data_IF_890588091562
#
_entry.id   IF_890588091562
#
_cell.length_a   1.000
_cell.length_b   1.000
_cell.length_c   1.000
_cell.angle_alpha   90.00
_cell.angle_beta   90.00
_cell.angle_gamma   90.00
#
_symmetry.space_group_name_H-M   'P 1'
#
loop_
_entity.id
_entity.type
_entity.pdbx_description
1 polymer ?
#
# COMPACT_ATOMS: atom_id res chain seq x y z
N UNK A 1 -28.73 -14.78 -25.93
CA UNK A 1 -28.82 -13.68 -25.07
C UNK A 1 -28.30 -13.81 -23.51
N UNK A 2 -27.85 -15.11 -23.32
CA UNK A 2 -27.61 -15.87 -21.99
C UNK A 2 -25.73 -15.82 -21.71
N UNK A 3 -25.62 -16.01 -23.01
CA UNK A 3 -24.15 -15.94 -22.68
C UNK A 3 -22.99 -14.15 -22.75
N UNK A 4 -23.93 -13.38 -23.09
CA UNK A 4 -23.55 -12.00 -22.81
C UNK A 4 -23.45 -11.23 -21.75
N UNK A 5 -24.63 -11.89 -20.97
CA UNK A 5 -25.03 -11.31 -19.50
C UNK A 5 -24.08 -12.12 -18.44
N UNK A 6 -23.98 -13.44 -18.29
CA UNK A 6 -23.05 -13.85 -17.97
C UNK A 6 -21.37 -13.06 -17.64
N UNK A 7 -21.33 -12.70 -18.79
CA UNK A 7 -20.07 -11.92 -18.79
C UNK A 7 -19.91 -10.46 -17.86
N UNK A 8 -20.75 -9.95 -17.82
CA UNK A 8 -21.02 -8.89 -17.54
C UNK A 8 -20.94 -8.94 -15.72
N UNK A 9 -21.51 -10.06 -14.98
CA UNK A 9 -21.63 -10.37 -13.56
C UNK A 9 -20.23 -10.50 -13.09
N UNK A 10 -19.83 -11.64 -14.02
CA UNK A 10 -18.62 -11.88 -13.54
C UNK A 10 -16.96 -10.68 -13.27
N UNK A 11 -17.39 -9.64 -14.01
CA UNK A 11 -16.34 -8.39 -13.94
C UNK A 11 -16.70 -8.03 -12.80
N UNK A 12 -17.76 -7.88 -11.92
CA UNK A 12 -17.71 -7.31 -10.72
C UNK A 12 -18.06 -8.04 -9.56
N UNK A 13 -18.21 -9.56 -9.58
CA UNK A 13 -17.68 -10.46 -8.33
C UNK A 13 -16.36 -9.92 -7.94
N UNK A 14 -15.01 -9.73 -8.37
CA UNK A 14 -14.54 -9.58 -6.96
C UNK A 14 -14.14 -8.20 -6.65
N UNK A 15 -14.60 -7.24 -6.95
CA UNK A 15 -15.72 -6.35 -6.16
C UNK A 15 -16.52 -6.86 -5.24
N UNK A 16 -17.36 -7.32 -5.46
CA UNK A 16 -18.36 -7.46 -4.19
C UNK A 16 -17.96 -8.34 -3.60
N UNK A 17 -17.21 -9.64 -3.62
CA UNK A 17 -16.43 -10.07 -2.59
C UNK A 17 -15.76 -9.83 -1.92
N UNK A 18 -14.74 -8.59 -2.17
CA UNK A 18 -14.20 -7.79 -1.60
C UNK A 18 -14.87 -7.00 -0.71
N UNK A 19 -15.92 -6.45 -1.26
CA UNK A 19 -16.92 -5.88 -0.07
C UNK A 19 -17.53 -6.84 1.16
N UNK A 20 -18.10 -7.45 0.36
CA UNK A 20 -18.19 -8.89 1.56
C UNK A 20 -17.33 -9.06 2.32
N UNK A 21 -16.49 -9.23 2.25
CA UNK A 21 -15.46 -9.79 2.93
C UNK A 21 -15.01 -8.48 4.29
N UNK A 22 -14.59 -7.44 3.54
CA UNK A 22 -14.34 -6.17 4.19
C UNK A 22 -15.78 -5.91 5.15
N UNK A 23 -16.95 -6.16 4.92
CA UNK A 23 -18.03 -6.10 5.84
C UNK A 23 -17.72 -6.83 7.03
N UNK A 24 -17.90 -8.17 6.39
CA UNK A 24 -17.56 -9.33 7.51
C UNK A 24 -16.46 -9.25 8.67
N UNK A 25 -15.45 -8.74 7.92
CA UNK A 25 -14.14 -8.12 9.28
C UNK A 25 -14.12 -6.89 9.96
N UNK A 26 -14.60 -5.80 9.74
CA UNK A 26 -15.62 -4.60 10.06
C UNK A 26 -16.54 -4.90 10.71
N UNK A 27 -17.47 -5.51 10.60
CA UNK A 27 -18.41 -5.27 11.22
C UNK A 27 -18.86 -5.21 12.16
N UNK A 28 -17.69 -5.94 13.83
CA UNK A 28 -17.41 -5.49 15.34
C UNK A 28 -16.98 -4.08 15.03
N UNK A 29 -16.56 -3.08 14.04
CA UNK A 29 -16.27 -1.69 14.44
C UNK A 29 -17.61 -0.90 13.35
N UNK A 30 -18.50 -1.51 13.22
CA UNK A 30 -19.78 -0.73 12.27
C UNK A 30 -20.83 -0.82 13.35
N UNK A 31 -20.67 -0.82 14.28
CA UNK A 31 -21.83 -0.85 16.21
C UNK A 31 -21.50 0.97 16.22
N UNK A 32 -22.84 0.77 17.22
CA UNK A 32 -22.89 2.44 17.36
C UNK A 32 -21.68 2.93 18.29
N UNK A 33 -20.98 4.13 18.49
CA UNK A 33 -20.05 4.61 19.33
C UNK A 33 -18.72 5.03 18.20
N UNK A 34 -17.29 5.13 18.93
CA UNK A 34 -16.43 5.93 18.48
C UNK A 34 -15.29 4.91 18.31
N UNK A 35 -14.24 4.80 17.03
CA UNK A 35 -13.25 3.91 17.31
C UNK A 35 -12.18 4.57 18.64
N UNK A 36 -11.89 3.85 20.05
CA UNK A 36 -10.85 4.66 21.00
C UNK A 36 -10.08 3.76 21.15
N UNK A 37 -9.80 3.08 20.58
CA UNK A 37 -8.75 1.51 21.14
C UNK A 37 -7.50 1.70 20.48
N UNK A 38 -6.46 2.26 21.36
CA UNK A 38 -4.85 2.64 20.53
C UNK A 38 -4.72 3.63 19.93
N UNK A 39 -4.35 3.95 18.46
CA UNK A 39 -4.29 4.59 17.74
C UNK A 39 -5.21 5.58 16.71
N UNK A 40 -6.30 4.73 17.12
CA UNK A 40 -7.77 5.09 16.30
C UNK A 40 -8.68 5.76 17.42
N UNK A 41 -8.07 6.97 17.61
CA UNK A 41 -8.82 7.72 18.50
C UNK A 41 -9.77 8.47 17.47
N UNK A 42 -11.06 8.14 17.48
CA UNK A 42 -12.00 8.99 16.55
C UNK A 42 -12.98 10.02 17.32
N UNK A 43 -13.41 10.77 17.23
CA UNK A 43 -13.97 11.79 17.68
C UNK A 43 -15.27 12.26 16.64
N UNK A 44 -16.93 13.00 17.46
CA UNK A 44 -17.77 13.54 17.00
C UNK A 44 -17.30 14.21 15.69
N UNK A 45 -16.37 15.29 16.54
CA UNK A 45 -15.85 16.29 15.91
C UNK A 45 -14.04 16.69 16.29
N UNK A 46 -13.37 16.41 14.86
CA UNK A 46 -11.71 17.33 15.13
C UNK A 46 -11.58 18.76 14.63
N UNK A 47 -11.24 19.51 15.03
CA UNK A 47 -10.35 20.95 15.23
C UNK A 47 -9.04 21.07 14.17
N UNK A 48 -9.32 22.05 13.50
CA UNK A 48 -7.73 22.56 12.67
C UNK A 48 -7.42 23.46 13.66
N UNK A 49 -6.33 22.74 14.20
CA UNK A 49 -5.59 22.96 15.23
C UNK A 49 -4.13 23.24 14.59
N UNK A 50 -2.93 24.20 15.29
CA UNK A 50 -1.73 24.24 14.90
C UNK A 50 -1.40 22.78 15.00
N UNK A 51 -1.39 21.57 16.03
CA UNK A 51 -1.13 20.42 15.86
C UNK A 51 -1.52 19.78 14.91
N UNK A 52 -2.71 19.87 14.43
CA UNK A 52 -3.01 18.99 13.34
C UNK A 52 -2.85 19.88 11.80
N UNK A 53 -2.11 20.88 11.84
CA UNK A 53 -1.91 21.13 11.03
C UNK A 53 0.26 21.12 10.76
N UNK A 54 0.77 20.43 11.98
CA UNK A 54 1.95 20.30 12.27
C UNK A 54 3.05 21.43 12.82
N UNK A 55 2.01 22.33 13.03
CA UNK A 55 2.84 23.84 13.54
C UNK A 55 2.86 24.06 14.97
N UNK A 56 2.45 22.96 15.43
CA UNK A 56 3.20 22.92 17.00
C UNK A 56 4.62 22.20 17.10
N UNK A 57 4.79 22.42 18.47
CA UNK A 57 6.40 22.05 19.44
C UNK A 57 6.48 20.14 19.36
N UNK A 58 5.31 19.29 19.15
CA UNK A 58 5.43 18.04 18.85
C UNK A 58 5.67 17.59 17.75
N UNK A 59 6.10 16.47 17.35
CA UNK A 59 6.68 16.08 16.20
C UNK A 59 5.24 15.43 15.06
N UNK A 60 5.02 16.29 14.15
CA UNK A 60 3.90 16.27 13.23
C UNK A 60 3.64 14.15 12.71
N UNK A 61 3.34 13.73 13.94
CA UNK A 61 2.83 12.48 13.37
C UNK A 61 1.45 11.83 12.31
N UNK A 62 0.49 12.86 12.67
CA UNK A 62 -0.72 12.69 12.39
C UNK A 62 -0.92 13.67 11.30
N UNK A 63 -0.29 14.54 10.48
CA UNK A 63 -0.38 15.25 9.11
C UNK A 63 0.00 14.33 7.72
N UNK A 64 -0.75 14.81 7.31
CA UNK A 64 -2.10 15.44 7.00
C UNK A 64 -3.17 14.59 7.43
N UNK A 65 -3.28 13.43 8.26
CA UNK A 65 -4.51 12.83 8.45
C UNK A 65 -5.51 13.74 8.99
N UNK A 66 -5.21 14.70 10.37
CA UNK A 66 -6.19 14.74 11.27
C UNK A 66 -6.63 16.36 10.70
N UNK A 67 -5.77 16.89 9.59
CA UNK A 67 -6.25 18.54 9.02
C UNK A 67 -7.77 17.73 8.10
N UNK A 68 -7.42 16.23 7.57
CA UNK A 68 -8.22 15.71 6.61
C UNK A 68 -9.34 15.49 7.38
N UNK A 69 -9.48 14.74 8.90
CA UNK A 69 -10.10 14.33 9.49
C UNK A 69 -10.82 15.33 10.24
N UNK A 70 -10.33 16.64 10.60
CA UNK A 70 -10.56 18.20 11.27
C UNK A 70 -11.83 19.02 9.95
N UNK A 71 -11.62 18.73 8.59
CA UNK A 71 -12.01 18.99 7.13
C UNK A 71 -13.31 18.70 7.26
N UNK A 72 -13.26 17.02 7.27
CA UNK A 72 -14.36 16.55 6.82
C UNK A 72 -15.63 16.11 7.98
N UNK A 73 -14.56 16.25 8.82
CA UNK A 73 -15.55 16.46 10.46
C UNK A 73 -16.62 17.78 10.59
N UNK A 74 -16.11 18.88 9.65
CA UNK A 74 -17.10 19.81 9.80
C UNK A 74 -19.05 19.44 9.28
N UNK A 75 -18.95 18.25 7.96
CA UNK A 75 -20.28 18.31 7.43
C UNK A 75 -20.52 16.76 8.06
N UNK A 76 -19.95 16.00 8.81
CA UNK A 76 -19.99 14.19 8.55
C UNK A 76 -19.60 14.02 10.25
N UNK A 77 -20.29 13.76 10.83
CA UNK A 77 -19.38 12.85 12.32
C UNK A 77 -18.08 12.21 12.20
N UNK A 78 -17.30 12.30 12.56
CA UNK A 78 -16.01 12.32 12.61
C UNK A 78 -15.37 10.67 13.04
N UNK A 79 -16.51 10.18 13.91
CA UNK A 79 -16.60 8.51 13.78
C UNK A 79 -16.80 7.96 12.20
N UNK A 80 -18.11 8.16 12.11
CA UNK A 80 -18.35 7.88 10.67
C UNK A 80 -17.51 8.04 9.82
N UNK A 81 -16.61 9.26 9.17
CA UNK A 81 -15.43 9.67 8.71
C UNK A 81 -14.65 8.43 8.67
N UNK A 82 -14.14 8.30 9.83
CA UNK A 82 -12.92 7.21 10.15
C UNK A 82 -13.25 5.83 9.42
N UNK A 83 -14.46 5.46 9.91
CA UNK A 83 -15.29 3.93 9.45
C UNK A 83 -15.41 3.82 8.24
N UNK A 84 -16.13 4.79 7.52
CA UNK A 84 -16.22 4.58 5.77
C UNK A 84 -14.66 4.92 5.13
N UNK A 85 -13.73 5.67 5.71
CA UNK A 85 -12.43 5.85 5.55
C UNK A 85 -12.04 4.08 5.34
N UNK A 86 -12.15 3.24 6.21
CA UNK A 86 -11.66 2.14 6.24
C UNK A 86 -11.93 0.85 6.06
N UNK A 87 -13.55 1.28 5.94
CA UNK A 87 -14.16 0.18 4.81
C UNK A 87 -13.58 0.38 3.63
N UNK A 88 -13.67 1.42 3.31
CA UNK A 88 -13.54 1.70 2.10
C UNK A 88 -11.95 1.57 1.34
N UNK A 89 -11.40 1.80 2.51
CA UNK A 89 -9.81 1.41 2.13
C UNK A 89 -9.97 0.04 1.84
N UNK A 90 -10.01 -1.07 2.88
CA UNK A 90 -10.21 -2.12 3.16
C UNK A 90 -11.02 -2.47 1.77
N UNK A 91 -12.27 -2.68 0.90
CA UNK A 91 -12.55 -2.77 0.34
C UNK A 91 -11.81 -2.50 -1.48
N UNK A 92 -11.14 -1.51 -1.09
CA UNK A 92 -10.31 -1.19 -2.32
C UNK A 92 -9.22 -1.87 -2.17
N UNK A 93 -8.42 -2.50 -1.03
CA UNK A 93 -7.11 -3.08 -1.27
C UNK A 93 -7.20 -4.82 -1.70
N UNK A 94 -8.74 -5.30 -1.48
CA UNK A 94 -9.10 -6.25 -2.07
C UNK A 94 -9.26 -6.55 -3.26
N UNK A 95 -10.36 -5.22 -3.56
CA UNK A 95 -10.44 -5.37 -5.35
C UNK A 95 -9.24 -4.81 -6.42
N UNK A 96 -8.41 -3.69 -6.08
CA UNK A 96 -7.11 -4.11 -6.44
C UNK A 96 -6.18 -4.79 -6.27
N UNK A 97 -6.12 -5.83 -5.65
CA UNK A 97 -5.24 -7.25 -5.32
C UNK A 97 -6.13 -8.08 -6.63
N UNK A 98 -7.20 -8.15 -6.90
CA UNK A 98 -7.83 -9.17 -7.88
C UNK A 98 -7.19 -8.83 -8.82
N UNK A 99 -7.66 -7.59 -9.74
CA UNK A 99 -7.49 -6.72 -10.56
C UNK A 99 -5.81 -6.99 -10.89
N UNK A 100 -4.80 -6.58 -9.71
CA UNK A 100 -3.78 -6.62 -10.16
C UNK A 100 -2.72 -8.40 -10.36
N UNK A 101 -3.76 -8.91 -10.10
CA UNK A 101 -3.14 -10.46 -9.98
C UNK A 101 -4.03 -10.92 -11.56
N UNK A 102 -5.59 -10.46 -11.88
CA UNK A 102 -5.46 -10.46 -13.08
C UNK A 102 -4.98 -9.81 -14.78
N UNK A 103 -4.07 -8.78 -14.13
CA UNK A 103 -3.47 -7.91 -15.10
C UNK A 103 -1.96 -8.55 -15.09
N UNK A 104 -1.87 -8.36 -13.89
CA UNK A 104 -0.23 -9.66 -14.12
C UNK A 104 0.17 -10.73 -14.05
N UNK A 105 -0.96 -11.74 -13.37
CA UNK A 105 -0.71 -12.80 -13.61
C UNK A 105 -1.67 -13.80 -14.69
N UNK A 106 -2.54 -12.93 -15.68
CA UNK A 106 -4.00 -13.12 -16.60
C UNK A 106 -4.17 -14.10 -14.94
N UNK A 107 -4.55 -13.84 -14.38
CA UNK A 107 -5.41 -15.21 -13.41
C UNK A 107 -6.71 -15.09 -13.18
N UNK A 108 -7.68 -16.39 -13.77
CA UNK A 108 -9.09 -16.76 -13.81
C UNK A 108 -9.77 -16.20 -12.10
N UNK A 109 -10.63 -16.26 -12.41
CA UNK A 109 -11.66 -15.39 -11.19
C UNK A 109 -10.96 -16.29 -10.38
N UNK A 110 -11.50 -17.84 -10.00
CA UNK A 110 -10.98 -18.31 -8.60
C UNK A 110 -9.24 -17.87 -8.14
N UNK A 111 -8.63 -17.51 -8.56
CA UNK A 111 -7.34 -16.81 -8.06
C UNK A 111 -7.39 -15.66 -7.96
N UNK A 112 -8.24 -14.71 -8.13
CA UNK A 112 -8.70 -13.65 -8.05
C UNK A 112 -9.24 -13.34 -6.90
N UNK A 113 -10.16 -14.43 -6.65
CA UNK A 113 -10.63 -14.19 -5.27
C UNK A 113 -9.73 -14.56 -4.09
N UNK A 114 -9.15 -15.38 -4.30
CA UNK A 114 -7.83 -15.88 -3.66
C UNK A 114 -6.86 -14.84 -3.55
N UNK A 115 -6.45 -13.81 -4.28
CA UNK A 115 -5.66 -12.60 -4.13
C UNK A 115 -6.65 -11.37 -3.10
N UNK A 116 -7.81 -11.65 -3.14
CA UNK A 116 -8.71 -10.46 -2.87
C UNK A 116 -8.97 -11.22 -1.37
N UNK A 117 -8.93 -12.39 -0.95
CA UNK A 117 -8.81 -13.13 0.94
C UNK A 117 -7.50 -12.94 1.08
N UNK A 118 -6.22 -13.50 0.74
CA UNK A 118 -5.27 -12.40 1.29
C UNK A 118 -5.27 -11.74 1.05
N UNK A 119 -5.45 -10.50 0.74
CA UNK A 119 -5.13 -9.05 1.13
C UNK A 119 -6.32 -8.30 2.10
N UNK A 120 -7.00 -8.69 1.95
CA UNK A 120 -7.69 -8.52 3.33
C UNK A 120 -7.94 -9.09 4.18
N UNK A 121 -8.05 -10.43 4.69
CA UNK A 121 -8.13 -10.94 5.62
C UNK A 121 -6.44 -12.10 5.91
N UNK A 122 -5.71 -10.90 6.30
CA UNK A 122 -4.45 -11.59 6.70
C UNK A 122 -3.93 -11.12 8.26
N UNK A 123 -3.11 -11.72 8.58
CA UNK A 123 -2.24 -11.03 9.97
C UNK A 123 -1.84 -9.77 9.96
N UNK A 124 -1.40 -9.24 9.03
CA UNK A 124 -1.18 -8.12 9.10
C UNK A 124 -2.31 -6.99 9.10
N UNK A 125 -3.70 -7.35 8.40
CA UNK A 125 -4.58 -5.86 8.01
C UNK A 125 -5.23 -6.35 9.49
N UNK A 126 -5.52 -7.83 10.57
CA UNK A 126 -5.86 -8.06 11.72
C UNK A 126 -5.10 -6.94 12.59
N UNK A 127 -3.95 -7.55 12.73
CA UNK A 127 -3.02 -6.49 14.04
C UNK A 127 -3.35 -5.31 13.74
N UNK A 128 -3.16 -4.66 12.56
CA UNK A 128 -3.34 -2.83 12.53
C UNK A 128 -4.76 -2.63 12.54
N UNK A 129 -5.74 -3.45 12.21
CA UNK A 129 -7.19 -3.32 12.74
C UNK A 129 -6.42 -2.96 14.33
N UNK A 130 -6.47 -3.59 15.06
CA UNK A 130 -6.00 -4.26 17.01
C UNK A 130 -5.43 -2.77 17.17
N UNK A 131 -4.44 -2.69 16.64
CA UNK A 131 -3.76 -1.34 16.89
C UNK A 131 -4.57 0.28 16.63
N UNK A 132 -5.24 0.10 15.89
CA UNK A 132 -5.98 1.63 15.08
C UNK A 132 -5.27 2.20 14.43
N UNK A 133 -4.41 1.53 13.36
CA UNK A 133 -3.47 2.36 12.14
C UNK A 133 -4.59 2.68 10.84
N UNK A 134 -5.55 2.79 11.11
CA UNK A 134 -6.75 3.34 9.98
C UNK A 134 -6.04 4.06 8.83
N UNK A 135 -5.32 5.08 8.83
CA UNK A 135 -4.24 5.64 8.09
C UNK A 135 -3.03 5.09 7.10
N UNK A 136 -2.66 4.01 7.76
CA UNK A 136 -1.70 3.32 7.66
C UNK A 136 -2.30 1.86 6.14
N UNK A 137 -3.55 1.38 7.04
CA UNK A 137 -4.51 0.55 6.13
C UNK A 137 -4.65 1.03 4.68
N UNK A 138 -5.05 2.61 4.80
CA UNK A 138 -4.96 3.58 3.69
C UNK A 138 -4.04 3.66 2.48
N UNK A 139 -3.07 3.39 3.11
CA UNK A 139 -1.99 3.49 2.51
C UNK A 139 -1.57 2.40 1.70
N UNK A 140 -1.63 1.01 2.29
CA UNK A 140 -1.50 -0.02 2.26
C UNK A 140 -2.99 -0.76 1.06
N UNK A 141 -3.92 -0.10 1.39
CA UNK A 141 -5.18 0.02 0.07
C UNK A 141 -4.82 0.23 -0.77
N UNK A 142 -3.30 0.81 -1.10
CA UNK A 142 -3.35 2.20 -2.23
C UNK A 142 -2.03 1.10 -3.50
N UNK A 143 -1.42 0.60 -2.29
CA UNK A 143 -0.22 -0.35 -3.33
C UNK A 143 -0.64 -0.70 -4.54
N UNK A 144 -1.76 -2.01 -4.51
CA UNK A 144 -2.36 -2.31 -5.51
C UNK A 144 -2.25 -1.95 -6.79
N UNK A 145 -3.20 -0.88 -6.60
CA UNK A 145 -2.88 0.31 -7.16
C UNK A 145 -2.04 1.56 -7.57
N UNK A 146 -1.53 1.44 -7.11
CA UNK A 146 0.01 2.40 -7.50
C UNK A 146 0.85 1.66 -8.38
N UNK A 147 0.73 -0.23 -7.66
CA UNK A 147 1.64 -1.05 -8.86
C UNK A 147 1.15 -0.65 -9.93
N UNK A 148 -0.25 -0.89 -10.81
CA UNK A 148 -0.88 -0.82 -11.62
C UNK A 148 -0.71 0.22 -12.48
N UNK A 149 -1.27 1.44 -11.50
CA UNK A 149 -0.69 2.44 -12.39
C UNK A 149 0.60 3.36 -12.45
N UNK A 150 1.42 2.84 -11.80
CA UNK A 150 3.16 3.10 -12.15
C UNK A 150 3.52 2.32 -13.76
N UNK A 151 3.04 1.21 -13.65
CA UNK A 151 3.48 -0.12 -14.69
C UNK A 151 2.77 0.92 -16.19
N UNK A 152 1.39 1.42 -15.95
CA UNK A 152 0.71 2.47 -17.26
C UNK A 152 1.65 3.20 -17.60
N UNK A 153 1.65 4.47 -15.98
CA UNK A 153 3.02 5.30 -16.27
C UNK A 153 3.81 5.21 -17.47
N UNK A 154 4.95 3.40 -16.72
CA UNK A 154 5.98 3.15 -17.33
C UNK A 154 5.79 3.09 -18.97
N UNK A 155 4.42 1.88 -19.61
CA UNK A 155 3.93 1.66 -20.89
C UNK A 155 3.48 2.81 -21.57
N UNK A 156 2.95 4.03 -21.40
CA UNK A 156 2.84 4.95 -21.92
C UNK A 156 3.86 5.79 -22.57
N UNK A 157 5.30 5.26 -22.28
CA UNK A 157 6.61 5.85 -22.79
C UNK A 157 6.76 4.86 -24.21
N UNK A 158 6.80 4.03 -24.07
CA UNK A 158 7.27 2.63 -25.07
C UNK A 158 6.38 2.90 -26.57
N UNK A 159 4.73 3.17 -26.32
CA UNK A 159 4.10 2.95 -27.92
C UNK A 159 4.70 4.26 -28.72
N UNK A 160 5.80 4.72 -28.31
CA UNK A 160 6.31 5.91 -29.47
C UNK A 160 7.15 5.60 -30.35
N UNK A 161 7.47 4.61 -30.33
CA UNK A 161 8.72 3.78 -30.83
C UNK A 161 9.15 3.11 -31.45
N UNK A 162 7.42 1.57 -31.25
CA UNK A 162 7.85 0.28 -31.94
C UNK A 162 6.82 0.60 -32.84
N UNK A 163 5.61 1.13 -33.57
CA UNK A 163 4.84 0.64 -34.61
C UNK A 163 4.89 1.18 -35.96
N UNK A 164 6.08 1.56 -36.27
CA UNK A 164 6.27 2.04 -37.72
C UNK A 164 6.69 1.11 -39.08
N UNK A 165 6.24 -0.17 -38.76
CA UNK A 165 6.96 -1.26 -39.43
C UNK A 165 5.27 -2.32 -40.47
N UNK A 166 4.49 -1.82 -40.09
CA UNK A 166 3.60 -2.45 -40.51
C UNK A 166 1.75 -1.56 -40.20
N UNK A 167 2.19 -0.22 -40.68
CA UNK A 167 1.11 0.42 -41.71
C UNK A 167 0.42 -0.52 -43.11
N UNK A 168 -0.87 -0.94 -43.21
CA UNK A 168 -1.06 -0.83 -44.39
C UNK A 168 -0.57 0.76 -45.12
N UNK A 169 0.16 0.77 -46.23
CA UNK A 169 0.04 1.96 -47.25
C UNK A 169 -1.36 2.15 -47.42
N UNK A 170 -1.92 3.19 -47.20
CA UNK A 170 -3.33 4.21 -47.16
C UNK A 170 -2.61 5.77 -47.89
N UNK A 171 -2.91 5.74 -48.82
CA UNK A 171 -2.62 6.74 -49.66
C UNK A 171 -2.50 8.39 -49.24
N UNK A 172 -1.79 8.62 -49.57
CA UNK A 172 -1.30 10.29 -48.74
C UNK A 172 -2.59 11.17 -48.85
N UNK A 173 -2.34 12.40 -48.05
CA UNK A 173 -3.16 13.28 -47.54
C UNK A 173 -4.83 13.71 -46.66
N UNK A 174 -4.51 13.10 -45.19
CA UNK A 174 -4.99 14.04 -44.65
C UNK A 174 -3.85 14.55 -43.12
N UNK A 175 -4.06 15.82 -43.63
CA UNK A 175 -3.02 16.55 -42.57
C UNK A 175 -3.74 16.81 -40.69
N UNK A 176 -5.02 16.35 -40.97
CA UNK A 176 -5.64 15.94 -39.19
C UNK A 176 -5.59 15.21 -38.99
N UNK A 177 -5.27 13.91 -39.38
CA UNK A 177 -4.78 12.27 -39.07
C UNK A 177 -3.65 12.48 -37.85
N UNK A 178 -2.82 13.15 -37.82
CA UNK A 178 -1.66 13.74 -37.24
C UNK A 178 -1.67 13.58 -35.80
N UNK A 179 -2.79 14.73 -35.81
CA UNK A 179 -3.08 15.88 -34.68
C UNK A 179 -4.11 15.06 -33.98
N UNK A 180 -5.15 14.02 -34.13
CA UNK A 180 -6.00 13.35 -33.16
C UNK A 180 -5.00 12.37 -32.53
N UNK A 181 -4.13 11.40 -33.46
CA UNK A 181 -3.32 10.69 -32.34
C UNK A 181 -2.39 11.23 -31.34
N UNK A 182 -1.85 12.35 -31.51
CA UNK A 182 -0.69 13.01 -30.76
C UNK A 182 -1.24 13.68 -29.57
N UNK A 183 -2.79 14.12 -29.96
CA UNK A 183 -3.34 14.48 -28.84
C UNK A 183 -4.26 13.40 -27.70
N UNK A 184 -4.70 12.23 -28.22
CA UNK A 184 -4.88 11.06 -27.22
C UNK A 184 -4.21 10.53 -26.51
N UNK A 185 -2.68 10.41 -27.03
CA UNK A 185 -1.45 9.91 -26.36
C UNK A 185 -0.95 10.64 -25.13
N UNK A 186 -1.32 11.93 -25.90
CA UNK A 186 -0.65 13.30 -24.40
C UNK A 186 -2.09 13.15 -23.40
N UNK A 187 -3.00 12.85 -23.54
CA UNK A 187 -4.14 12.92 -22.54
C UNK A 187 -4.29 11.56 -21.55
N UNK A 188 -3.66 10.51 -22.25
CA UNK A 188 -3.77 9.23 -21.70
C UNK A 188 -2.44 9.20 -20.72
N UNK A 189 -1.62 9.16 -20.81
CA UNK A 189 0.34 9.93 -20.61
C UNK A 189 -0.38 10.99 -19.04
N UNK A 190 -1.01 11.72 -19.21
CA UNK A 190 -1.59 13.08 -18.26
C UNK A 190 -2.60 12.28 -17.51
N UNK A 191 -3.46 11.49 -17.56
CA UNK A 191 -4.60 10.56 -16.62
C UNK A 191 -3.55 9.35 -16.16
N UNK A 192 -3.06 8.89 -16.73
CA UNK A 192 -2.40 7.75 -15.37
C UNK A 192 -1.18 8.47 -14.48
N UNK A 193 -0.58 9.29 -14.75
CA UNK A 193 0.15 10.27 -14.07
C UNK A 193 -0.70 10.98 -12.65
N UNK A 194 -2.39 11.47 -13.10
CA UNK A 194 -2.96 12.18 -12.07
C UNK A 194 -3.28 11.04 -11.19
N UNK A 195 -4.11 9.79 -11.84
CA UNK A 195 -4.50 8.82 -11.28
C UNK A 195 -2.84 8.20 -10.32
N UNK A 196 -1.80 8.16 -10.57
CA UNK A 196 -0.91 7.75 -9.79
C UNK A 196 -0.60 9.18 -8.56
N UNK A 197 -0.43 9.85 -8.63
CA UNK A 197 -0.67 11.30 -7.78
C UNK A 197 -1.47 10.78 -7.34
N UNK A 198 -2.68 10.84 -7.53
CA UNK A 198 -3.94 10.41 -6.41
C UNK A 198 -3.74 9.82 -5.61
N UNK A 199 -3.60 8.52 -5.78
CA UNK A 199 -3.01 7.12 -5.25
C UNK A 199 -2.08 7.45 -4.30
N UNK A 200 -0.65 8.20 -4.55
CA UNK A 200 0.43 8.44 -3.34
C UNK A 200 -0.25 9.28 -2.73
N UNK A 201 -0.91 10.17 -2.86
CA UNK A 201 -1.56 11.58 -2.04
C UNK A 201 -2.58 10.66 -0.99
N UNK A 202 -3.26 9.46 -0.88
CA UNK A 202 -3.83 8.81 -0.19
C UNK A 202 -2.97 7.74 0.74
N UNK A 203 -2.14 7.35 -0.47
CA UNK A 203 -0.83 6.41 0.63
C UNK A 203 -0.42 7.50 1.46
N UNK A 204 -0.03 8.92 1.16
CA UNK A 204 0.76 9.73 1.83
C UNK A 204 -0.10 10.43 3.14
N UNK A 205 -1.22 9.73 3.48
CA UNK A 205 -1.94 10.51 4.80
C UNK A 205 -1.04 9.87 5.78
N UNK A 206 -0.08 9.29 6.02
CA UNK A 206 1.02 9.34 6.78
C UNK A 206 2.05 8.35 5.85
N UNK A 207 3.91 9.12 6.88
CA UNK A 207 4.29 9.13 5.83
C UNK A 207 4.85 7.72 5.79
N UNK A 208 4.78 6.86 6.65
CA UNK A 208 4.76 5.30 6.51
C UNK A 208 3.82 4.78 4.80
N UNK A 209 3.06 5.38 5.07
CA UNK A 209 2.15 4.65 3.91
C UNK A 209 2.99 5.42 2.44
N UNK A 210 3.35 6.83 2.22
CA UNK A 210 4.50 7.70 1.52
C UNK A 210 5.12 6.84 0.88
N UNK A 211 5.93 6.17 2.15
CA UNK A 211 7.36 5.42 1.74
C UNK A 211 6.55 4.56 1.15
N UNK A 212 6.00 3.61 2.00
CA UNK A 212 5.62 2.15 1.02
C UNK A 212 5.09 2.24 -0.43
N UNK A 213 4.34 2.96 -0.69
CA UNK A 213 3.98 3.90 -2.34
C UNK A 213 4.73 4.24 -2.74
N UNK A 214 5.74 5.15 -2.15
CA UNK A 214 6.95 5.43 -3.44
C UNK A 214 8.26 4.15 -3.50
N UNK A 215 7.96 3.12 -2.51
CA UNK A 215 8.87 2.31 -2.84
C UNK A 215 8.10 1.34 -4.33
N UNK A 216 7.31 1.22 -3.87
CA UNK A 216 6.38 0.34 -5.35
C UNK A 216 6.51 1.02 -6.64
N UNK A 217 6.26 2.66 -6.90
CA UNK A 217 5.93 3.74 -7.81
C UNK A 217 6.99 3.79 -8.03
N UNK A 218 8.58 3.91 -7.30
CA UNK A 218 9.99 3.94 -8.14
C UNK A 218 10.30 2.49 -8.36
N UNK A 219 10.36 1.24 -7.88
CA UNK A 219 10.41 0.25 -8.37
C UNK A 219 9.94 -0.05 -9.81
N UNK A 220 8.79 0.13 -9.98
CA UNK A 220 7.97 -0.48 -10.97
C UNK A 220 8.05 0.37 -12.40
N UNK A 221 8.04 1.81 -12.09
CA UNK A 221 8.23 2.77 -13.08
C UNK A 221 9.36 2.93 -13.81
N UNK A 222 10.26 3.01 -13.00
CA UNK A 222 11.75 3.15 -13.23
C UNK A 222 12.46 3.58 -14.45
N UNK A 223 13.20 3.60 -14.78
CA UNK A 223 13.83 4.08 -16.24
C UNK A 223 13.55 5.59 -16.10
N UNK A 224 13.01 6.13 -17.47
CA UNK A 224 12.91 7.53 -18.13
C UNK A 224 12.07 7.77 -17.41
N UNK A 225 11.40 7.23 -16.44
CA UNK A 225 9.78 7.69 -15.99
C UNK A 225 10.31 8.30 -14.61
N UNK A 226 11.65 7.84 -14.07
CA UNK A 226 11.90 7.84 -12.68
C UNK A 226 11.81 9.15 -12.36
N UNK A 227 12.07 10.09 -13.11
CA UNK A 227 12.02 11.77 -12.45
C UNK A 227 10.98 12.41 -12.48
N UNK A 228 10.01 11.77 -13.24
CA UNK A 228 8.47 11.71 -13.26
C UNK A 228 7.72 11.59 -11.68
N UNK A 229 8.13 10.17 -11.66
CA UNK A 229 7.78 9.70 -10.37
C UNK A 229 8.00 10.13 -9.20
N UNK A 230 9.40 10.54 -9.05
CA UNK A 230 9.88 11.41 -7.69
C UNK A 230 9.14 12.37 -8.02
N UNK A 231 8.98 13.28 -8.56
CA UNK A 231 8.26 14.42 -8.30
C UNK A 231 7.00 14.23 -7.64
N UNK A 232 6.26 13.03 -8.03
CA UNK A 232 5.13 12.99 -7.82
C UNK A 232 5.18 12.33 -6.47
N UNK A 233 5.78 11.72 -6.06
CA UNK A 233 6.26 11.10 -4.43
C UNK A 233 6.96 12.29 -3.74
N UNK A 234 7.29 13.30 -4.40
CA UNK A 234 7.72 14.09 -3.02
C UNK A 234 6.49 15.47 -3.14
N UNK A 235 6.03 15.67 -4.09
CA UNK A 235 4.43 15.96 -3.85
C UNK A 235 3.62 15.35 -2.79
N UNK A 236 3.74 14.02 -3.02
CA UNK A 236 2.47 13.51 -1.92
C UNK A 236 3.29 13.60 -0.65
N UNK A 237 4.78 13.84 -0.19
CA UNK A 237 5.17 13.61 1.38
C UNK A 237 5.58 15.04 1.57
N UNK A 238 4.89 16.41 1.02
CA UNK A 238 5.05 17.71 1.01
C UNK A 238 4.50 18.20 2.71
N UNK A 239 3.26 17.80 2.89
CA UNK A 239 2.09 18.13 3.84
C UNK A 239 3.08 17.95 5.35
N UNK A 240 3.50 16.46 5.05
CA UNK A 240 3.78 16.09 6.46
C UNK A 240 5.99 16.30 6.70
N UNK A 241 6.59 16.25 5.45
CA UNK A 241 7.56 17.18 5.10
C UNK A 241 7.47 18.55 5.87
N UNK A 242 6.43 19.44 5.15
CA UNK A 242 7.24 20.94 5.42
C UNK A 242 6.60 20.75 7.28
N UNK A 243 5.21 20.28 7.98
CA UNK A 243 5.15 20.54 9.03
C UNK A 243 6.55 19.85 9.89
N UNK A 244 7.07 19.01 9.39
CA UNK A 244 8.41 18.69 10.13
C UNK A 244 9.62 19.97 10.08
N UNK A 245 9.44 20.37 8.77
CA UNK A 245 10.41 21.67 8.97
C UNK A 245 9.67 23.06 9.29
N UNK A 246 8.96 22.95 9.60
CA UNK A 246 8.16 24.01 10.22
C UNK A 246 8.52 24.09 12.12
N UNK A 247 8.26 22.73 12.53
CA UNK A 247 7.92 22.46 13.78
C UNK A 247 9.61 22.65 14.06
N UNK A 248 10.21 22.60 13.62
CA UNK A 248 12.23 22.43 14.11
C UNK A 248 11.97 21.12 14.95
N UNK A 249 11.27 20.27 15.20
CA UNK A 249 11.55 19.03 15.68
C UNK A 249 12.10 18.25 14.77
N UNK A 250 12.85 18.34 13.76
CA UNK A 250 13.67 17.60 13.02
C UNK A 250 14.86 17.80 13.13
N UNK A 251 15.77 18.23 14.10
CA UNK A 251 16.99 18.56 14.36
C UNK A 251 17.01 17.96 15.71
N UNK A 252 16.16 17.21 16.61
CA UNK A 252 15.93 16.27 17.44
C UNK A 252 16.20 14.84 17.06
N UNK A 253 17.50 14.22 17.77
CA UNK A 253 17.37 12.68 17.52
C UNK A 253 15.88 11.63 18.29
N UNK A 254 15.53 11.15 17.54
CA UNK A 254 14.53 10.21 17.91
C UNK A 254 15.39 9.34 19.23
N UNK A 255 14.50 8.92 20.09
CA UNK A 255 14.71 8.04 21.14
C UNK A 255 15.16 6.49 20.52
N UNK A 256 16.77 6.33 21.08
CA UNK A 256 16.93 5.15 20.46
C UNK A 256 16.53 3.84 21.27
N UNK A 257 15.83 4.26 22.57
CA UNK A 257 15.29 2.97 23.22
C UNK A 257 13.34 2.73 22.70
N UNK A 258 13.12 3.60 21.72
CA UNK A 258 12.51 3.11 20.45
C UNK A 258 12.51 1.77 19.92
N UNK A 259 13.82 1.58 18.80
CA UNK A 259 13.85 0.68 18.15
C UNK A 259 14.01 -1.42 18.91
N UNK A 260 14.62 -1.48 20.13
CA UNK A 260 13.76 -2.65 20.16
C UNK A 260 12.47 -2.67 20.83
N UNK A 261 11.98 -1.54 21.40
CA UNK A 261 10.55 -1.68 21.80
C UNK A 261 9.44 -1.84 20.34
N UNK A 262 9.70 -0.93 19.19
CA UNK A 262 9.15 -1.25 17.89
C UNK A 262 9.64 -2.48 16.76
N UNK A 263 10.71 -3.06 17.60
CA UNK A 263 11.40 -4.27 16.51
C UNK A 263 10.12 -5.40 16.53
N UNK A 264 10.58 -5.86 15.06
CA UNK A 264 9.08 -7.14 14.65
C UNK A 264 9.26 -8.33 15.88
N UNK A 265 8.26 -9.08 16.27
CA UNK A 265 7.85 -9.67 17.18
C UNK A 265 7.94 -10.80 16.92
N UNK A 266 9.07 -11.74 17.62
CA UNK A 266 8.91 -13.73 17.36
C UNK A 266 7.24 -13.62 18.38
N UNK A 267 6.29 -14.55 17.49
CA UNK A 267 4.85 -15.09 17.57
C UNK A 267 5.16 -16.53 17.75
N UNK A 268 4.47 -17.15 18.82
CA UNK A 268 4.81 -18.49 19.43
C UNK A 268 4.66 -19.38 18.00
N UNK A 269 5.62 -20.51 17.68
CA UNK A 269 5.55 -21.53 16.94
C UNK A 269 6.10 -21.27 16.09
N UNK A 270 6.47 -19.76 15.59
CA UNK A 270 7.00 -19.06 14.23
C UNK A 270 8.09 -18.32 14.42
N UNK A 271 8.73 -17.82 15.19
CA UNK A 271 9.74 -17.02 16.08
C UNK A 271 9.94 -15.79 14.59
N UNK A 272 10.76 -15.11 14.59
CA UNK A 272 10.62 -13.53 13.59
C UNK A 272 10.18 -13.66 12.57
N UNK A 273 11.11 -14.62 11.68
CA UNK A 273 10.99 -14.73 10.17
C UNK A 273 9.72 -15.37 10.16
N UNK A 274 9.40 -16.75 10.60
CA UNK A 274 7.91 -17.27 10.60
C UNK A 274 6.65 -16.15 10.65
N UNK A 275 6.89 -15.53 11.41
CA UNK A 275 5.54 -14.35 11.88
C UNK A 275 5.90 -13.72 10.98
N UNK A 276 6.81 -13.08 10.49
CA UNK A 276 7.11 -11.59 9.21
C UNK A 276 6.37 -12.70 8.31
N UNK A 277 7.14 -13.76 7.55
CA UNK A 277 6.50 -14.43 6.42
C UNK A 277 5.04 -15.02 6.33
N UNK A 278 4.71 -15.12 7.50
CA UNK A 278 3.34 -15.48 7.55
C UNK A 278 2.47 -14.19 8.00
N UNK A 279 2.73 -12.70 7.51
CA UNK A 279 2.19 -11.35 7.85
C UNK A 279 1.94 -10.81 9.34
N UNK A 280 2.25 -11.55 10.51
CA UNK A 280 2.14 -11.15 11.08
C UNK A 280 3.64 -10.27 12.07
N UNK A 281 3.97 -10.54 13.41
CA UNK A 281 4.74 -9.98 13.82
C UNK A 281 4.85 -8.89 14.63
N UNK A 282 3.68 -8.03 14.69
CA UNK A 282 3.59 -6.68 14.99
C UNK A 282 4.41 -6.51 16.80
N UNK A 283 4.93 -5.57 16.83
CA UNK A 283 5.61 -5.32 18.22
C UNK A 283 5.06 -5.27 19.29
N UNK A 284 3.52 -4.99 19.24
CA UNK A 284 2.78 -4.75 20.08
C UNK A 284 2.24 -5.96 20.57
N UNK A 285 2.47 -6.68 21.38
CA UNK A 285 1.76 -7.90 21.55
C UNK A 285 0.05 -8.18 21.72
N UNK A 286 -0.34 -6.83 22.32
CA UNK A 286 -1.92 -6.92 22.43
C UNK A 286 -2.45 -6.45 21.39
N UNK A 287 -2.02 -6.16 20.09
CA UNK A 287 -2.53 -6.31 19.32
C UNK A 287 -3.05 -6.98 18.54
N UNK A 288 -2.60 -8.07 18.58
CA UNK A 288 -2.49 -9.93 17.98
C UNK A 288 -3.76 -10.23 18.20
N UNK A 289 -3.92 -11.22 16.91
CA UNK A 289 -5.82 -11.81 16.84
C UNK A 289 -5.05 -13.35 18.37
N UNK A 290 -6.01 -13.28 18.76
CA UNK A 290 -5.93 -14.59 19.40
C UNK A 290 -5.31 -16.01 18.82
N UNK A 291 -6.03 -16.23 17.67
CA UNK A 291 -5.21 -17.37 16.78
C UNK A 291 -3.73 -17.42 16.24
N UNK A 292 -3.34 -16.35 16.64
CA UNK A 292 -1.49 -15.87 16.69
C UNK A 292 -0.84 -16.78 17.46
N UNK A 293 -1.55 -17.20 18.47
CA UNK A 293 -0.77 -17.59 19.74
C UNK A 293 -0.82 -18.96 19.50
N UNK A 294 -1.72 -19.41 18.56
CA UNK A 294 -2.07 -21.05 18.78
C UNK A 294 -1.38 -21.65 17.75
N UNK A 295 -1.05 -23.00 17.56
CA UNK A 295 -0.41 -23.96 16.52
C UNK A 295 -0.68 -23.16 15.26
N UNK A 296 -2.41 -23.09 15.37
CA UNK A 296 -2.84 -23.09 14.30
C UNK A 296 -1.91 -22.06 12.82
N UNK A 297 -1.62 -20.62 13.68
CA UNK A 297 -0.44 -20.01 13.19
C UNK A 297 0.79 -20.56 12.54
N UNK A 298 1.39 -21.57 13.05
CA UNK A 298 2.57 -22.43 12.25
C UNK A 298 1.74 -23.07 10.88
N UNK A 299 0.60 -23.53 10.81
CA UNK A 299 0.08 -24.60 10.15
C UNK A 299 -0.43 -23.48 9.02
N UNK A 300 -0.86 -22.32 9.31
CA UNK A 300 -1.59 -21.13 8.42
C UNK A 300 -0.30 -20.90 7.65
N UNK A 301 0.92 -20.83 7.92
CA UNK A 301 2.01 -19.97 7.56
C UNK A 301 2.30 -20.85 6.83
N UNK A 302 2.62 -21.92 7.54
CA UNK A 302 3.39 -23.80 6.29
C UNK A 302 2.45 -23.38 4.95
N UNK A 303 1.31 -22.85 5.40
CA UNK A 303 0.44 -23.78 3.84
C UNK A 303 0.46 -22.52 2.98
N UNK A 304 0.55 -20.96 3.97
CA UNK A 304 1.02 -20.07 2.93
C UNK A 304 1.93 -20.13 2.21
N UNK A 305 2.93 -20.55 2.47
CA UNK A 305 4.49 -20.63 2.13
C UNK A 305 4.43 -21.93 1.06
N UNK A 306 3.75 -22.89 1.07
CA UNK A 306 4.06 -24.00 0.30
C UNK A 306 2.85 -23.70 -0.80
N UNK A 307 1.79 -22.76 -0.92
CA UNK A 307 1.08 -22.12 -2.32
C UNK A 307 2.44 -21.11 -2.61
N UNK A 308 2.76 -20.43 -1.93
CA UNK A 308 4.25 -19.42 -2.98
C UNK A 308 5.04 -20.13 -3.25
N UNK A 309 5.46 -21.26 -2.64
CA UNK A 309 6.60 -22.56 -3.67
C UNK A 309 6.07 -22.79 -4.76
N UNK A 310 5.00 -23.32 -4.94
CA UNK A 310 4.25 -23.97 -6.00
C UNK A 310 3.99 -22.67 -7.08
N UNK A 311 3.63 -21.37 -6.83
CA UNK A 311 3.73 -20.27 -7.29
C UNK A 311 4.89 -19.29 -8.17
N UNK A 312 5.84 -19.22 -7.24
CA UNK A 312 6.86 -18.52 -7.49
C UNK A 312 7.39 -18.68 -8.66
N UNK A 313 7.77 -19.68 -9.60
CA UNK A 313 8.59 -20.04 -10.71
C UNK A 313 7.25 -20.05 -11.75
N UNK A 314 6.30 -19.90 -11.65
CA UNK A 314 5.39 -19.08 -12.22
C UNK A 314 5.47 -18.03 -12.46
N UNK A 315 4.72 -17.07 -11.33
CA UNK A 315 5.33 -15.66 -11.07
C UNK A 315 6.63 -15.42 -11.77
N UNK A 316 7.85 -15.77 -12.11
CA UNK A 316 9.12 -15.51 -11.82
C UNK A 316 9.31 -15.78 -13.84
N UNK A 317 8.52 -16.63 -14.49
CA UNK A 317 8.96 -16.98 -15.50
C UNK A 317 8.41 -15.82 -16.58
N UNK A 318 8.97 -15.44 -17.88
CA UNK A 318 8.49 -14.85 -19.09
C UNK A 318 7.03 -15.23 -19.50
N UNK A 319 6.86 -14.23 -19.89
CA UNK A 319 5.19 -14.56 -20.37
C UNK A 319 4.87 -13.84 -21.83
N UNK A 320 6.39 -13.36 -22.48
CA UNK A 320 6.00 -12.54 -24.14
C UNK A 320 5.83 -11.04 -23.51
N UNK A 321 5.27 -10.39 -22.34
CA UNK A 321 5.32 -9.17 -22.32
C UNK A 321 6.67 -8.87 -21.39
N UNK A 322 7.47 -8.18 -21.60
CA UNK A 322 8.56 -8.13 -20.76
C UNK A 322 8.80 -7.19 -19.61
N UNK A 323 7.69 -6.04 -20.39
CA UNK A 323 7.04 -4.89 -18.85
C UNK A 323 6.74 -5.49 -17.94
N UNK A 324 5.51 -6.80 -17.86
CA UNK A 324 4.93 -7.66 -17.34
C UNK A 324 5.51 -8.57 -16.39
N UNK A 325 6.70 -8.97 -16.89
CA UNK A 325 7.33 -10.15 -16.58
C UNK A 325 8.45 -9.35 -15.42
N UNK A 326 8.94 -8.44 -15.72
CA UNK A 326 9.66 -7.40 -15.37
C UNK A 326 8.90 -6.83 -13.93
N UNK A 327 7.79 -6.69 -13.84
CA UNK A 327 6.71 -5.89 -12.78
C UNK A 327 6.45 -7.00 -11.64
N UNK A 328 6.39 -8.40 -11.97
CA UNK A 328 6.75 -9.61 -11.44
C UNK A 328 7.57 -10.05 -10.36
N UNK A 329 8.38 -9.55 -11.08
CA UNK A 329 9.54 -10.09 -10.80
C UNK A 329 10.07 -8.76 -9.18
N UNK A 330 10.09 -7.39 -9.42
CA UNK A 330 10.32 -6.54 -8.48
C UNK A 330 9.26 -6.77 -8.23
N UNK A 331 7.94 -7.29 -7.41
CA UNK A 331 7.25 -7.37 -6.84
C UNK A 331 7.65 -8.75 -5.80
N UNK A 332 8.09 -9.84 -6.42
CA UNK A 332 8.84 -11.20 -5.77
C UNK A 332 10.00 -10.57 -4.88
N UNK A 333 11.11 -9.72 -5.14
CA UNK A 333 11.90 -9.01 -4.92
C UNK A 333 10.98 -8.07 -3.76
N UNK A 334 10.68 -7.27 -4.08
CA UNK A 334 10.05 -6.53 -2.78
C UNK A 334 9.05 -7.29 -1.53
N UNK A 335 8.43 -8.45 -2.06
CA UNK A 335 8.32 -9.13 -1.14
C UNK A 335 8.91 -10.42 -0.20
N UNK A 336 10.19 -10.65 -0.92
CA UNK A 336 11.13 -11.04 -0.37
C UNK A 336 12.10 -10.28 0.83
N UNK A 337 12.20 -9.00 -0.01
CA UNK A 337 13.46 -7.96 1.31
C UNK A 337 11.95 -7.57 2.23
N UNK A 338 10.46 -7.20 2.03
CA UNK A 338 9.49 -6.79 3.32
C UNK A 338 9.78 -7.76 4.19
N UNK A 339 9.77 -9.46 4.05
CA UNK A 339 10.03 -10.10 5.07
C UNK A 339 12.04 -10.13 5.76
N UNK A 340 12.96 -10.41 4.36
CA UNK A 340 13.89 -10.32 5.27
C UNK A 340 14.74 -9.38 5.77
N UNK A 341 14.15 -7.94 5.59
CA UNK A 341 15.14 -6.91 5.61
C UNK A 341 14.57 -6.32 7.29
N UNK A 342 13.13 -6.80 7.64
CA UNK A 342 12.78 -6.48 9.13
C UNK A 342 13.47 -8.07 10.06
N UNK A 343 13.28 -9.04 9.60
CA UNK A 343 14.07 -9.83 10.25
C UNK A 343 15.04 -9.65 10.52
N UNK A 344 16.31 -8.92 9.57
CA UNK A 344 17.70 -9.07 10.14
C UNK A 344 17.56 -7.73 11.01
N UNK A 345 16.44 -6.67 10.58
CA UNK A 345 16.40 -5.26 11.84
C UNK A 345 16.31 -6.11 13.38
N UNK A 346 15.61 -7.06 13.38
CA UNK A 346 15.36 -7.70 14.79
C UNK A 346 16.23 -8.21 15.34
N UNK A 347 17.26 -8.89 14.83
CA UNK A 347 18.43 -9.41 15.09
C UNK A 347 19.17 -8.56 16.34
N UNK A 348 20.06 -8.84 17.06
CA UNK A 348 21.04 -8.18 18.03
C UNK A 348 21.93 -7.18 17.09
N UNK A 349 22.75 -7.63 15.74
CA UNK A 349 23.16 -6.65 14.97
C UNK A 349 22.56 -5.53 14.06
N UNK A 350 21.40 -5.80 13.86
CA UNK A 350 20.56 -5.54 13.40
C UNK A 350 19.73 -4.49 14.05
N UNK A 351 19.78 -4.86 15.32
CA UNK A 351 19.24 -3.67 16.31
C UNK A 351 20.03 -2.76 16.47
N UNK A 352 21.28 -2.90 16.59
CA UNK A 352 22.57 -1.92 16.44
C UNK A 352 22.82 -1.07 15.49
N UNK A 353 22.40 -1.46 14.12
CA UNK A 353 22.33 -0.90 13.06
C UNK A 353 21.14 0.38 13.36
N UNK A 354 19.84 -0.19 13.15
CA UNK A 354 18.49 0.51 13.80
C UNK A 354 19.25 1.50 14.63
N UNK A 355 19.51 1.21 15.95
CA UNK A 355 19.80 2.75 16.80
C UNK A 355 20.96 3.57 16.04
N UNK A 356 21.83 3.01 16.24
CA UNK A 356 23.15 4.02 15.16
C UNK A 356 22.43 5.17 13.63
N UNK A 357 21.50 4.16 13.21
CA UNK A 357 20.47 5.14 12.26
C UNK A 357 19.44 6.30 12.63
N UNK A 358 18.40 5.82 13.95
CA UNK A 358 17.96 6.58 14.22
C UNK A 358 18.16 8.13 15.13
N UNK A 359 19.67 7.56 15.69
CA UNK A 359 20.70 8.67 16.45
C UNK A 359 21.12 9.75 15.19
N UNK A 360 21.51 9.24 14.07
CA UNK A 360 22.51 10.28 13.22
C UNK A 360 22.03 10.13 11.86
N UNK A 361 21.02 9.68 12.02
CA UNK A 361 19.99 10.09 10.33
C UNK A 361 18.67 10.45 10.47
N UNK A 362 18.32 11.90 10.19
CA UNK A 362 17.04 12.70 10.20
C UNK A 362 15.89 11.90 9.46
N UNK A 363 15.06 11.65 10.35
CA UNK A 363 13.91 10.98 9.62
C UNK A 363 14.05 9.42 9.44
N UNK A 364 15.08 8.45 10.13
CA UNK A 364 15.26 6.97 10.36
C UNK A 364 14.16 6.87 11.27
N UNK A 365 14.18 7.66 12.36
CA UNK A 365 12.77 7.08 13.39
C UNK A 365 11.43 6.29 12.34
N UNK A 366 11.39 6.78 11.58
CA UNK A 366 10.68 6.33 10.70
C UNK A 366 10.14 4.52 10.67
N UNK A 367 11.72 4.13 10.26
CA UNK A 367 12.36 2.75 10.19
C UNK A 367 11.71 1.67 11.73
N UNK A 368 11.45 2.44 12.81
CA UNK A 368 11.92 1.85 14.08
C UNK A 368 10.97 0.04 13.77
N UNK A 369 9.14 0.97 13.45
CA UNK A 369 8.42 -0.12 13.23
C UNK A 369 8.69 -1.38 11.81
N UNK A 370 9.61 -2.09 11.89
CA UNK A 370 10.56 -2.46 10.23
C UNK A 370 8.98 -3.75 9.80
N UNK A 371 8.40 -4.36 10.77
CA UNK A 371 7.03 -4.71 10.73
C UNK A 371 6.17 -3.96 9.70
N UNK A 372 5.73 -3.11 9.63
CA UNK A 372 5.06 -2.60 8.65
C UNK A 372 5.66 -2.55 7.27
N UNK A 373 6.47 -2.84 6.95
CA UNK A 373 7.21 -2.79 5.37
C UNK A 373 6.86 -4.63 5.05
N UNK A 374 6.25 -5.18 5.71
CA UNK A 374 5.58 -6.69 5.38
C UNK A 374 3.88 -5.79 4.61
N UNK A 375 3.91 -5.18 4.32
CA UNK A 375 2.84 -4.63 3.66
C UNK A 375 2.65 -4.43 2.11
N UNK A 376 4.53 -4.87 1.46
CA UNK A 376 5.07 -4.69 0.50
C UNK A 376 4.75 -6.15 -0.19
#
# INVERSE_FOLDING_TARGET
MGAQRAGRWTRWLPAGYSLLLTLLITAPLLRSGYLLLRDAVSTPRSYLTDTALGLGDAAPRAVPQDALLATLSVLVDGGVVVKAILVAALWAAGYGAALLARDLLRAPLAAQLVATTLTVWNPYVAERLLQGHWSLLTGYAALPWIATAALRVRRGGTSSGGNSALAPVTTADDPHSADRTGTHIRSDSFRNRAVLAGLLAAAGLTPTGALLGAIVAVTIAGGRRLAGVLVLVAAACVPWLLATAVSGVAAEPSDPAGVPAFAARAEPWLGTVGSLAGLGGIWNADAVPGSRTTPLAAVATILLLAVVAFGIRRVAAADGDPERSRARRILLVLAAAAVALPALAATPAGLGVMEWLVVHVPGAGLLRDTQKFVAL
#
